data_IF_954770409599
#
_entry.id   IF_954770409599
#
_cell.length_a   1.000
_cell.length_b   1.000
_cell.length_c   1.000
_cell.angle_alpha   90.00
_cell.angle_beta   90.00
_cell.angle_gamma   90.00
#
_symmetry.space_group_name_H-M   'P 1'
#
loop_
_entity.id
_entity.type
_entity.pdbx_description
1 polymer ?
#
# COMPACT_ATOMS: atom_id res chain seq x y z
N UNK A 1 14.34 27.20 5.32
CA UNK A 1 14.22 25.64 4.77
C UNK A 1 12.95 25.59 3.90
N UNK A 2 12.42 26.47 3.69
CA UNK A 2 10.97 26.56 2.56
C UNK A 2 11.97 26.16 1.03
N UNK A 3 13.20 27.17 0.85
CA UNK A 3 13.92 26.92 -0.35
C UNK A 3 14.78 25.85 -0.60
N UNK A 4 15.79 25.08 0.74
CA UNK A 4 16.42 24.24 0.67
C UNK A 4 15.58 22.78 0.61
N UNK A 5 14.07 22.82 0.83
CA UNK A 5 12.94 21.64 1.07
C UNK A 5 12.70 21.63 -0.59
N UNK A 6 12.06 22.60 -1.48
CA UNK A 6 11.67 23.14 -2.84
C UNK A 6 13.17 22.30 -3.64
N UNK A 7 14.72 22.75 -3.20
CA UNK A 7 15.38 22.09 -4.17
C UNK A 7 15.65 20.76 -3.58
N UNK A 8 15.25 20.10 -2.97
CA UNK A 8 15.81 19.01 -2.78
C UNK A 8 14.36 18.31 -3.35
N UNK A 9 12.86 18.23 -3.23
CA UNK A 9 11.71 17.58 -3.75
C UNK A 9 12.10 17.91 -5.33
N UNK A 10 12.63 18.77 -5.59
CA UNK A 10 12.22 19.40 -7.03
C UNK A 10 13.62 18.86 -8.15
N UNK A 11 14.41 17.99 -7.44
CA UNK A 11 16.26 17.70 -7.75
C UNK A 11 15.62 16.35 -8.84
N UNK A 12 16.23 16.36 -9.95
CA UNK A 12 16.24 15.55 -10.78
C UNK A 12 16.45 14.50 -10.30
N UNK A 13 17.36 14.07 -9.61
CA UNK A 13 17.94 12.53 -9.07
C UNK A 13 16.89 12.18 -7.44
N UNK A 14 15.89 13.21 -7.06
CA UNK A 14 14.76 13.05 -6.25
C UNK A 14 13.48 12.43 -6.96
N UNK A 15 13.26 13.11 -8.14
CA UNK A 15 12.28 12.81 -8.74
C UNK A 15 12.33 11.66 -10.03
N UNK A 16 14.03 10.74 -9.74
CA UNK A 16 14.54 9.80 -10.88
C UNK A 16 13.57 8.59 -10.39
N UNK A 17 13.35 8.15 -11.42
CA UNK A 17 12.60 7.20 -11.91
C UNK A 17 13.07 5.65 -11.06
N UNK A 18 14.15 5.68 -10.67
CA UNK A 18 14.54 4.58 -10.12
C UNK A 18 14.97 4.79 -8.28
N UNK A 19 14.46 6.16 -8.35
CA UNK A 19 14.62 6.68 -6.56
C UNK A 19 12.85 7.05 -6.26
N UNK A 20 12.03 7.61 -7.20
CA UNK A 20 10.41 7.44 -6.83
C UNK A 20 9.90 6.36 -6.89
N UNK A 21 8.78 6.36 -5.80
CA UNK A 21 7.96 5.56 -5.05
C UNK A 21 9.23 3.83 -4.83
N UNK A 22 10.56 4.00 -4.76
CA UNK A 22 11.53 2.74 -4.79
C UNK A 22 11.74 1.91 -3.20
N UNK A 23 10.57 2.18 -2.41
CA UNK A 23 10.43 1.90 -0.99
C UNK A 23 9.55 1.52 -1.05
N UNK A 24 9.75 0.33 -0.08
CA UNK A 24 8.41 -0.73 0.03
C UNK A 24 7.46 -0.41 1.63
N UNK A 25 6.47 0.26 1.49
CA UNK A 25 5.54 -0.43 2.41
C UNK A 25 5.93 -0.85 3.69
N UNK A 26 6.32 -0.84 4.91
CA UNK A 26 5.81 -1.42 5.93
C UNK A 26 5.10 -2.30 6.06
N UNK A 27 4.04 -3.80 6.43
CA UNK A 27 2.80 -4.02 6.94
C UNK A 27 1.90 -3.03 7.24
N UNK A 28 2.38 -2.22 8.47
CA UNK A 28 1.58 -1.16 9.07
C UNK A 28 1.17 -0.13 8.10
N UNK A 29 2.41 0.56 7.29
CA UNK A 29 2.10 1.42 6.35
C UNK A 29 1.25 0.88 5.41
N UNK A 30 1.51 -0.02 5.05
CA UNK A 30 0.74 -0.67 3.89
C UNK A 30 -0.69 -1.36 4.59
N UNK A 31 -1.42 -1.38 5.41
CA UNK A 31 -2.64 -2.17 6.39
C UNK A 31 -3.43 -0.52 6.18
N UNK A 32 -2.63 0.06 6.61
CA UNK A 32 -3.10 1.30 7.92
C UNK A 32 -3.26 2.64 6.20
N UNK A 33 -2.88 2.51 4.94
CA UNK A 33 -3.18 3.27 4.50
C UNK A 33 -4.22 2.95 3.03
N UNK A 34 -4.23 1.40 2.87
CA UNK A 34 -5.47 0.88 2.64
C UNK A 34 -6.48 1.44 3.52
N UNK A 35 -6.85 1.51 4.68
CA UNK A 35 -7.99 1.62 5.14
C UNK A 35 -8.07 2.63 5.28
N UNK A 36 -7.29 3.89 5.10
CA UNK A 36 -7.38 5.41 4.86
C UNK A 36 -8.30 5.35 2.97
N UNK A 37 -7.58 4.81 2.27
CA UNK A 37 -7.81 4.43 0.97
C UNK A 37 -9.25 4.14 1.05
N UNK A 38 -9.61 3.31 1.39
CA UNK A 38 -11.41 3.14 1.74
C UNK A 38 -12.35 3.36 2.57
N UNK A 39 -12.23 4.50 3.19
CA UNK A 39 -12.38 5.62 4.61
C UNK A 39 -12.89 4.57 5.56
N UNK A 40 -12.08 3.50 5.64
CA UNK A 40 -13.05 2.55 6.67
C UNK A 40 -11.98 2.48 7.95
N UNK A 41 -12.58 3.25 8.59
CA UNK A 41 -12.60 3.68 9.93
C UNK A 41 -12.48 2.61 11.21
N UNK A 42 -12.80 1.19 10.81
CA UNK A 42 -13.34 0.50 11.96
C UNK A 42 -12.29 -0.92 11.62
N UNK A 43 -11.67 -1.40 10.86
CA UNK A 43 -10.27 -1.56 10.46
C UNK A 43 -9.75 -2.48 11.36
N UNK A 44 -9.38 -1.71 12.96
CA UNK A 44 -8.21 -2.04 13.70
C UNK A 44 -8.14 -3.00 14.33
N UNK A 45 -8.91 -4.23 14.65
CA UNK A 45 -9.12 -5.33 14.57
C UNK A 45 -8.17 -6.36 13.96
N UNK A 46 -8.64 -6.31 12.56
CA UNK A 46 -8.16 -6.48 11.31
C UNK A 46 -6.71 -6.56 11.30
N UNK A 47 -5.97 -5.16 10.99
CA UNK A 47 -4.81 -4.56 11.12
C UNK A 47 -4.53 -5.76 12.59
N UNK A 48 -4.86 -5.24 13.86
CA UNK A 48 -3.63 -6.21 14.37
C UNK A 48 -3.80 -7.71 14.08
N UNK A 49 -5.17 -7.93 13.51
CA UNK A 49 -4.44 -9.49 13.44
C UNK A 49 -3.87 -9.80 12.33
N UNK A 50 -3.60 -9.45 11.09
CA UNK A 50 -3.20 -9.72 9.95
C UNK A 50 -1.43 -9.06 10.12
N UNK A 51 -0.77 -8.28 11.18
CA UNK A 51 0.33 -8.27 11.48
C UNK A 51 1.42 -9.02 11.32
N UNK A 52 1.23 -10.29 11.92
CA UNK A 52 1.72 -11.62 12.62
C UNK A 52 2.25 -11.79 11.14
N UNK A 53 1.31 -12.29 10.40
CA UNK A 53 1.40 -12.82 9.45
C UNK A 53 2.20 -12.28 7.97
N UNK A 54 2.23 -10.48 8.29
CA UNK A 54 3.02 -10.21 7.39
C UNK A 54 4.64 -9.79 7.61
N UNK A 55 5.20 -10.42 9.52
CA UNK A 55 6.04 -10.48 10.22
C UNK A 55 6.54 -8.98 10.43
N UNK A 56 4.98 -8.50 11.14
CA UNK A 56 5.20 -7.01 11.82
C UNK A 56 4.07 -7.02 12.82
N UNK A 57 4.14 -7.41 14.14
CA UNK A 57 3.51 -7.63 14.77
C UNK A 57 3.86 -6.25 16.04
N UNK A 58 2.47 -5.50 16.37
CA UNK A 58 2.77 -3.90 17.00
C UNK A 58 3.12 -4.00 18.11
N UNK A 59 4.32 -3.33 18.72
CA UNK A 59 5.02 -3.69 19.97
C UNK A 59 5.87 -3.86 20.14
N UNK A 60 5.52 -4.97 19.21
CA UNK A 60 7.05 -6.51 19.49
C UNK A 60 8.21 -6.70 18.37
N UNK A 61 8.74 -5.51 18.35
CA UNK A 61 10.08 -5.80 17.49
C UNK A 61 11.23 -6.85 18.13
N UNK A 62 11.15 -7.76 16.68
CA UNK A 62 11.75 -9.17 17.03
C UNK A 62 13.64 -9.01 17.64
N UNK A 63 14.01 -7.53 17.88
CA UNK A 63 15.07 -7.70 18.04
C UNK A 63 15.51 -6.15 18.40
N UNK A 64 16.93 -5.99 19.41
CA UNK A 64 17.20 -4.56 19.99
C UNK A 64 17.27 -3.04 18.55
N UNK A 65 16.87 -4.17 17.32
CA UNK A 65 17.75 -3.24 16.11
C UNK A 65 16.48 -2.95 15.19
N UNK A 66 15.30 -3.36 15.85
CA UNK A 66 13.65 -3.61 15.64
C UNK A 66 13.05 -4.33 14.62
N UNK A 67 12.65 -3.97 13.29
CA UNK A 67 11.78 -4.39 12.32
C UNK A 67 12.96 -4.11 11.08
N UNK A 68 12.71 -5.43 10.05
CA UNK A 68 13.02 -5.44 9.00
C UNK A 68 13.43 -3.80 7.84
N UNK A 69 13.71 -3.40 6.86
CA UNK A 69 13.65 -2.68 6.22
C UNK A 69 13.17 -3.04 4.63
N UNK A 70 12.71 -1.58 4.04
CA UNK A 70 12.42 -1.85 2.54
C UNK A 70 12.17 -3.40 2.15
N UNK A 71 12.63 -3.76 0.91
CA UNK A 71 12.47 -4.90 0.07
C UNK A 71 12.28 -6.21 1.23
N UNK A 72 13.22 -6.37 2.59
CA UNK A 72 12.73 -7.20 3.43
C UNK A 72 11.66 -7.50 3.78
N UNK A 73 10.71 -6.57 3.60
CA UNK A 73 9.01 -6.67 3.54
C UNK A 73 8.21 -7.86 2.94
N UNK A 74 9.39 -8.35 1.93
CA UNK A 74 8.35 -9.06 0.29
C UNK A 74 9.04 -10.50 0.54
N UNK A 75 8.06 -11.19 0.43
CA UNK A 75 8.34 -13.16 0.37
C UNK A 75 7.25 -13.88 -0.64
N UNK A 76 7.22 -14.11 -1.00
CA UNK A 76 5.93 -15.51 -1.53
C UNK A 76 4.76 -14.96 -0.29
N UNK A 77 5.39 -15.46 0.80
CA UNK A 77 4.41 -15.48 2.09
C UNK A 77 3.65 -14.37 2.11
N UNK A 78 4.54 -13.43 2.15
CA UNK A 78 4.12 -11.73 2.82
C UNK A 78 2.92 -11.30 1.94
N UNK A 79 3.29 -11.62 0.63
CA UNK A 79 2.50 -11.12 -0.81
C UNK A 79 1.13 -11.54 -0.73
N UNK A 80 1.12 -12.69 -0.18
CA UNK A 80 -0.45 -13.51 0.19
C UNK A 80 -1.07 -12.78 1.11
N UNK A 81 -0.55 -12.74 2.70
CA UNK A 81 -0.82 -11.94 3.74
C UNK A 81 -1.41 -11.10 3.12
N UNK A 82 -0.79 -10.07 2.24
CA UNK A 82 -0.69 -8.61 1.80
C UNK A 82 -2.20 -8.84 1.33
N UNK A 83 -2.48 -9.74 0.38
CA UNK A 83 -3.66 -9.68 -0.66
C UNK A 83 -4.93 -10.24 0.45
N UNK A 84 -4.65 -11.00 1.51
CA UNK A 84 -5.43 -12.04 2.36
C UNK A 84 -6.55 -10.24 2.81
N UNK A 85 -5.12 -9.63 3.82
CA UNK A 85 -5.79 -8.42 4.30
C UNK A 85 -6.24 -7.48 3.39
N UNK A 86 -6.16 -7.11 1.98
CA UNK A 86 -6.85 -6.41 1.23
C UNK A 86 -8.50 -7.22 1.24
N UNK A 87 -8.80 -8.54 0.92
CA UNK A 87 -9.50 -9.31 0.75
C UNK A 87 -10.73 -8.71 2.26
N UNK A 88 -9.75 -8.99 3.16
CA UNK A 88 -10.78 -9.05 4.38
C UNK A 88 -11.14 -7.66 4.77
N UNK A 89 -10.33 -6.69 4.55
CA UNK A 89 -10.78 -5.45 4.73
C UNK A 89 -11.72 -4.93 3.47
N UNK A 90 -11.93 -5.36 2.26
CA UNK A 90 -12.93 -5.02 1.58
C UNK A 90 -14.27 -5.97 1.74
N UNK A 91 -14.36 -6.95 2.65
CA UNK A 91 -15.20 -7.61 2.81
C UNK A 91 -16.17 -6.44 4.27
N UNK A 92 -14.98 -6.36 5.20
CA UNK A 92 -15.97 -5.41 6.14
C UNK A 92 -16.09 -3.73 5.42
N UNK A 93 -15.69 -3.69 4.54
CA UNK A 93 -16.05 -2.39 4.53
C UNK A 93 -17.59 -2.28 3.90
N UNK A 94 -18.42 -1.62 4.44
CA UNK A 94 -19.54 -1.11 4.36
C UNK A 94 -20.21 -0.42 3.21
N UNK A 95 -19.27 0.91 3.22
CA UNK A 95 -19.24 1.72 1.62
C UNK A 95 -17.76 1.79 1.25
N UNK A 96 -17.89 1.84 -0.22
CA UNK A 96 -16.89 2.45 -0.73
C UNK A 96 -16.85 3.55 -1.55
N UNK A 97 -15.50 4.23 -1.07
CA UNK A 97 -15.40 5.69 -2.27
C UNK A 97 -15.39 5.28 -3.39
N UNK A 98 -15.60 6.27 -4.53
CA UNK A 98 -15.52 5.81 -5.86
C UNK A 98 -14.16 5.61 -6.22
N UNK A 99 -13.93 4.57 -7.07
CA UNK A 99 -12.27 4.42 -7.34
C UNK A 99 -11.71 5.00 -8.37
N UNK A 100 -13.18 6.08 -9.18
CA UNK A 100 -12.14 7.10 -10.77
C UNK A 100 -11.15 7.99 -9.61
N UNK A 101 -10.61 8.19 -8.63
CA UNK A 101 -9.37 8.62 -8.81
C UNK A 101 -8.58 8.00 -7.52
N UNK A 102 -8.14 6.47 -7.26
CA UNK A 102 -7.89 5.76 -6.67
C UNK A 102 -6.36 5.62 -7.43
N UNK A 103 -6.34 5.25 -8.32
CA UNK A 103 -5.01 5.06 -9.13
C UNK A 103 -4.26 6.51 -9.45
N UNK A 104 -4.86 7.48 -9.17
CA UNK A 104 -4.39 9.23 -9.07
C UNK A 104 -4.14 9.30 -7.86
N UNK A 105 -4.59 8.75 -6.74
CA UNK A 105 -4.07 9.61 -4.97
C UNK A 105 -3.32 7.91 -4.75
N UNK A 106 -3.39 6.92 -4.56
CA UNK A 106 -2.63 5.67 -3.98
C UNK A 106 -1.71 5.43 -4.92
N UNK A 107 -1.26 6.04 -6.46
CA UNK A 107 -0.31 4.82 -7.27
C UNK A 107 -0.02 6.12 -7.83
N UNK A 108 -0.19 7.78 -7.49
CA UNK A 108 0.41 8.40 -8.75
C UNK A 108 0.01 8.70 -9.77
N UNK A 109 -0.72 8.00 -10.62
CA UNK A 109 -1.07 7.60 -11.87
C UNK A 109 -0.23 6.84 -12.51
N UNK A 110 0.97 6.44 -11.54
CA UNK A 110 2.15 5.00 -12.07
C UNK A 110 1.62 3.41 -11.83
N UNK A 111 0.73 3.48 -12.98
CA UNK A 111 0.62 1.76 -13.34
C UNK A 111 1.63 0.87 -14.01
N UNK A 112 1.38 -0.32 -13.95
CA UNK A 112 1.95 -1.55 -14.79
C UNK A 112 1.22 -1.96 -15.85
N UNK A 113 1.42 -2.80 -17.25
CA UNK A 113 0.70 -2.84 -18.17
C UNK A 113 -0.42 -3.69 -17.49
N UNK A 114 0.08 -4.55 -16.39
CA UNK A 114 -0.80 -5.72 -16.06
C UNK A 114 -2.15 -5.24 -15.32
N UNK A 115 -1.46 -4.16 -14.27
CA UNK A 115 -2.78 -3.43 -13.24
C UNK A 115 -3.36 -2.73 -13.98
N UNK A 116 -3.01 -2.05 -14.96
CA UNK A 116 -3.84 -1.18 -15.97
C UNK A 116 -5.06 -2.33 -16.67
N UNK A 117 -4.24 -3.32 -17.33
CA UNK A 117 -5.07 -4.52 -18.04
C UNK A 117 -6.56 -4.78 -16.82
N UNK A 118 -5.95 -5.20 -15.77
CA UNK A 118 -6.64 -5.60 -14.67
C UNK A 118 -7.95 -4.65 -14.25
N UNK A 119 -7.28 -3.03 -13.92
CA UNK A 119 -7.89 -2.04 -13.73
C UNK A 119 -9.19 -1.68 -14.76
N UNK A 120 -8.81 -2.05 -15.83
CA UNK A 120 -9.79 -1.96 -17.70
C UNK A 120 -11.02 -2.73 -17.33
N UNK A 121 -10.29 -4.11 -17.39
CA UNK A 121 -11.24 -5.60 -17.31
C UNK A 121 -12.28 -5.16 -16.21
N UNK A 122 -12.37 -4.60 -14.91
CA UNK A 122 -12.89 -4.76 -13.92
C UNK A 122 -14.41 -3.82 -13.52
N UNK A 123 -15.17 -4.41 -13.44
CA UNK A 123 -16.84 -4.16 -14.05
C UNK A 123 -17.27 -3.12 -12.43
N UNK A 124 -16.44 -3.73 -10.93
CA UNK A 124 -17.37 -3.03 -10.13
C UNK A 124 -16.70 -2.40 -9.53
N UNK A 125 -16.92 -1.67 -7.91
CA UNK A 125 -15.96 -0.74 -7.21
C UNK A 125 -14.98 -1.48 -6.62
N UNK A 126 -15.60 -2.77 -6.29
CA UNK A 126 -14.88 -3.77 -4.98
C UNK A 126 -13.44 -4.26 -5.84
N UNK A 127 -13.90 -4.87 -7.15
CA UNK A 127 -12.62 -5.38 -7.77
C UNK A 127 -11.63 -4.13 -8.32
N UNK A 128 -12.05 -2.78 -8.84
CA UNK A 128 -11.30 -1.66 -8.82
C UNK A 128 -10.56 -1.68 -7.79
N UNK A 129 -11.11 -1.92 -6.46
CA UNK A 129 -10.31 -1.62 -5.28
C UNK A 129 -9.52 -2.60 -5.15
N UNK A 130 -9.74 -3.54 -5.28
CA UNK A 130 -8.85 -4.82 -4.73
C UNK A 130 -7.80 -4.77 -6.02
N UNK A 131 -7.76 -4.40 -7.38
CA UNK A 131 -6.84 -4.61 -8.16
C UNK A 131 -5.81 -3.40 -7.68
N UNK A 132 -6.27 -2.31 -7.37
CA UNK A 132 -5.69 -0.92 -6.55
C UNK A 132 -4.70 -1.25 -5.93
N UNK A 133 -5.36 -2.02 -4.86
CA UNK A 133 -4.58 -2.61 -3.02
C UNK A 133 -3.63 -3.58 -3.15
N UNK A 134 -4.31 -4.39 -4.06
CA UNK A 134 -3.13 -5.70 -4.21
C UNK A 134 -1.93 -5.43 -5.37
N UNK A 135 -2.19 -4.05 -5.90
CA UNK A 135 -1.11 -4.26 -7.18
C UNK A 135 0.60 -3.95 -6.70
N UNK A 136 1.28 -4.19 -7.08
CA UNK A 136 2.95 -3.96 -6.85
C UNK A 136 3.15 -2.48 -6.69
N UNK A 137 2.45 -1.51 -7.28
CA UNK A 137 2.47 -0.25 -7.37
C UNK A 137 1.69 0.50 -5.94
N UNK A 138 1.06 -0.20 -5.34
CA UNK A 138 0.57 0.32 -3.88
C UNK A 138 1.51 -0.22 -3.17
N UNK A 139 2.15 -1.20 -3.02
CA UNK A 139 2.89 -1.91 -2.00
C UNK A 139 4.44 -0.65 -1.94
N UNK A 140 4.22 0.23 -2.84
CA UNK A 140 5.19 1.05 -2.74
C UNK A 140 4.69 2.49 -2.07
N UNK A 141 6.15 3.43 -1.42
CA UNK A 141 5.89 4.59 -1.05
C UNK A 141 6.71 5.85 -1.75
#
# INVERSE_FOLDING_TARGET
MKTLMRSVFTSDEFLAAGTYRALVKSPTEFMVQAARALDATKLSKLIVASGSGMGQTLFDPPDVGGWPNNEAWISSNTVIERVNFVTGALAQATSLPPSSDAVKHQLDGIVGPQTASMLNSATDERIKWFVALASPEFQLK
#
